data_IF_559031264613
#
_entry.id   IF_559031264613
#
_cell.length_a   1.000
_cell.length_b   1.000
_cell.length_c   1.000
_cell.angle_alpha   90.00
_cell.angle_beta   90.00
_cell.angle_gamma   90.00
#
_symmetry.space_group_name_H-M   'P 1'
#
loop_
_entity.id
_entity.type
_entity.pdbx_description
1 polymer ?
#
# COMPACT_ATOMS: atom_id res chain seq x y z
N UNK A 1 -10.98 34.69 -2.00
CA UNK A 1 -10.92 34.10 -3.50
C UNK A 1 -9.89 32.87 -2.93
N UNK A 2 -8.82 32.96 -2.90
CA UNK A 2 -7.35 32.00 -3.01
C UNK A 2 -8.31 30.98 -1.95
N UNK A 3 -8.73 31.04 -1.31
CA UNK A 3 -8.99 30.38 0.23
C UNK A 3 -10.04 28.78 -0.35
N UNK A 4 -11.00 29.64 -1.17
CA UNK A 4 -12.12 29.38 -2.22
C UNK A 4 -11.81 28.53 -2.76
N UNK A 5 -10.70 28.71 -4.00
CA UNK A 5 -10.06 27.89 -4.87
C UNK A 5 -9.42 27.09 -4.62
N UNK A 6 -8.56 26.71 -3.61
CA UNK A 6 -7.53 26.40 -2.62
C UNK A 6 -8.69 24.86 -2.18
N UNK A 7 -9.82 24.75 -1.37
CA UNK A 7 -11.08 24.40 -1.11
C UNK A 7 -11.76 23.40 -3.01
N UNK A 8 -11.33 24.12 -3.62
CA UNK A 8 -12.14 23.54 -4.62
C UNK A 8 -11.58 21.93 -5.07
N UNK A 9 -10.18 23.11 -5.28
CA UNK A 9 -9.16 21.77 -5.52
C UNK A 9 -8.67 20.56 -4.89
N UNK A 10 -8.72 20.85 -3.14
CA UNK A 10 -9.13 19.88 -2.33
C UNK A 10 -10.19 18.93 -2.70
N UNK A 11 -11.26 19.45 -2.57
CA UNK A 11 -12.48 18.36 -2.80
C UNK A 11 -12.45 17.76 -4.34
N UNK A 12 -12.00 18.17 -5.18
CA UNK A 12 -11.89 17.74 -6.83
C UNK A 12 -10.99 16.69 -7.14
N UNK A 13 -9.50 16.97 -6.35
CA UNK A 13 -8.90 16.40 -6.63
C UNK A 13 -9.23 14.45 -6.72
N UNK A 14 -9.78 14.01 -5.75
CA UNK A 14 -9.75 12.79 -6.08
C UNK A 14 -10.82 12.61 -7.03
N UNK A 15 -12.06 12.99 -7.17
CA UNK A 15 -13.05 12.47 -7.64
C UNK A 15 -12.86 13.18 -9.23
N UNK A 16 -11.84 13.77 -9.73
CA UNK A 16 -11.46 13.98 -11.48
C UNK A 16 -10.67 12.88 -11.08
N UNK A 17 -9.46 12.62 -10.49
CA UNK A 17 -8.30 11.54 -10.74
C UNK A 17 -9.14 10.46 -10.74
N UNK A 18 -10.64 9.72 -10.30
CA UNK A 18 -11.31 8.87 -10.24
C UNK A 18 -11.89 9.04 -11.76
N UNK A 19 -12.31 9.78 -12.08
CA UNK A 19 -12.58 9.96 -13.77
C UNK A 19 -11.55 9.76 -14.63
N UNK A 20 -10.66 10.56 -14.57
CA UNK A 20 -9.18 10.38 -15.42
C UNK A 20 -8.80 8.75 -15.37
N UNK A 21 -8.72 8.35 -14.09
CA UNK A 21 -8.12 6.88 -14.13
C UNK A 21 -9.32 6.02 -14.61
N UNK A 22 -10.57 6.33 -14.63
CA UNK A 22 -10.96 5.61 -15.49
C UNK A 22 -11.48 5.80 -16.74
N UNK A 23 -11.76 6.69 -17.43
CA UNK A 23 -11.39 7.08 -18.77
C UNK A 23 -9.91 6.28 -19.81
N UNK A 24 -9.01 6.76 -18.69
CA UNK A 24 -7.44 5.82 -19.33
C UNK A 24 -7.70 4.19 -18.71
N UNK A 25 -8.41 3.76 -18.20
CA UNK A 25 -8.45 2.16 -17.85
C UNK A 25 -9.04 1.72 -19.67
N UNK A 26 -10.28 2.59 -20.31
CA UNK A 26 -10.96 1.65 -20.91
C UNK A 26 -9.74 2.07 -22.45
N UNK A 27 -8.38 2.39 -22.07
CA UNK A 27 -7.52 2.79 -23.44
C UNK A 27 -6.55 1.54 -22.97
N UNK A 28 -5.74 1.34 -21.70
CA UNK A 28 -4.51 0.95 -21.41
C UNK A 28 -4.98 0.29 -19.91
N UNK A 29 -4.02 -1.66 -20.32
CA UNK A 29 -4.11 -2.49 -19.73
C UNK A 29 -3.11 -2.23 -18.72
N UNK A 30 -2.97 -2.07 -17.65
CA UNK A 30 -1.33 -2.16 -16.42
C UNK A 30 -1.78 -3.02 -15.70
N UNK A 31 -0.72 -4.79 -16.13
CA UNK A 31 -0.11 -5.58 -14.94
C UNK A 31 0.77 -4.96 -13.99
N UNK A 32 0.02 -4.89 -13.06
CA UNK A 32 0.67 -4.41 -11.67
C UNK A 32 0.76 -5.30 -10.73
N UNK A 33 2.20 -5.51 -10.54
CA UNK A 33 2.84 -6.41 -8.73
C UNK A 33 1.98 -5.80 -7.66
N UNK A 34 1.08 -6.83 -6.93
CA UNK A 34 0.42 -6.45 -5.97
C UNK A 34 1.19 -7.04 -4.27
N UNK A 35 2.44 -7.51 -4.65
CA UNK A 35 3.42 -8.06 -3.72
C UNK A 35 4.64 -7.65 -3.80
N UNK A 36 4.92 -6.44 -4.80
CA UNK A 36 6.08 -6.30 -4.69
C UNK A 36 6.78 -5.44 -3.68
N UNK A 37 8.10 -5.38 -3.24
CA UNK A 37 8.37 -4.80 -2.15
C UNK A 37 7.81 -3.17 -1.82
N UNK A 38 7.81 -2.22 -2.42
CA UNK A 38 7.60 -1.30 -2.65
C UNK A 38 6.03 -1.01 -1.98
N UNK A 39 5.05 -1.89 -2.61
CA UNK A 39 3.55 -2.10 -2.40
C UNK A 39 3.57 -2.72 -0.97
N UNK A 40 4.08 -3.42 -0.52
CA UNK A 40 4.28 -4.04 1.17
C UNK A 40 4.82 -3.01 1.82
N UNK A 41 5.61 -2.72 1.70
CA UNK A 41 6.59 -1.88 2.90
C UNK A 41 6.46 -0.38 3.07
N UNK A 42 5.74 0.19 1.57
CA UNK A 42 5.76 1.17 1.69
C UNK A 42 4.19 1.64 1.53
N UNK A 43 3.53 1.75 0.55
CA UNK A 43 1.87 1.25 0.48
C UNK A 43 0.85 1.09 1.05
N UNK A 44 1.02 -0.56 1.51
CA UNK A 44 0.06 -1.07 2.38
C UNK A 44 0.34 -0.17 3.78
N UNK A 45 1.84 0.35 4.09
CA UNK A 45 1.71 1.31 5.42
C UNK A 45 1.91 2.84 4.71
N UNK A 46 0.66 3.07 4.10
CA UNK A 46 0.67 4.62 3.89
C UNK A 46 0.65 5.40 4.87
N UNK A 47 -0.54 5.09 5.83
CA UNK A 47 -1.05 5.91 6.99
C UNK A 47 -0.04 5.97 7.81
N UNK A 48 1.04 5.28 7.95
CA UNK A 48 2.13 5.32 9.19
C UNK A 48 3.27 6.81 8.43
N UNK A 49 3.66 6.32 7.37
CA UNK A 49 4.32 7.54 6.74
C UNK A 49 3.64 8.71 6.86
N UNK A 50 2.35 9.01 6.12
CA UNK A 50 1.80 9.98 6.31
C UNK A 50 1.31 10.63 7.52
N UNK A 51 1.13 9.78 8.56
CA UNK A 51 1.32 10.04 9.97
C UNK A 51 2.60 11.00 10.21
N UNK A 52 3.63 10.21 10.07
CA UNK A 52 5.08 10.74 10.18
C UNK A 52 5.61 11.86 9.99
N UNK A 53 5.17 11.91 8.54
CA UNK A 53 5.92 13.26 7.38
C UNK A 53 4.81 14.44 7.78
N UNK A 54 3.44 14.60 8.01
CA UNK A 54 2.67 15.22 8.53
C UNK A 54 3.02 15.79 9.91
N UNK A 55 3.12 15.14 10.73
CA UNK A 55 3.51 14.96 12.16
C UNK A 55 4.87 16.30 12.66
N UNK A 56 5.83 15.79 11.46
CA UNK A 56 6.90 16.29 11.35
C UNK A 56 6.97 17.64 10.84
N UNK A 57 6.33 18.01 9.98
CA UNK A 57 5.94 19.15 9.01
C UNK A 57 5.43 20.17 10.02
N UNK A 58 4.25 19.26 11.08
CA UNK A 58 3.81 20.55 12.13
C UNK A 58 4.80 20.88 13.08
N UNK A 59 5.55 19.97 13.67
CA UNK A 59 6.50 20.40 14.44
C UNK A 59 7.70 21.60 14.22
N UNK A 60 8.08 21.13 12.93
CA UNK A 60 9.00 22.05 12.25
C UNK A 60 8.75 23.43 11.63
N UNK A 61 7.25 23.33 11.44
CA UNK A 61 7.05 25.01 11.02
C UNK A 61 6.21 25.51 12.30
N UNK A 62 6.17 25.32 13.57
CA UNK A 62 5.81 25.96 14.70
C UNK A 62 4.43 25.78 14.94
N UNK A 63 3.96 24.91 14.52
CA UNK A 63 2.23 24.38 14.83
C UNK A 63 1.74 24.44 16.19
N UNK A 64 3.18 24.56 17.45
CA UNK A 64 2.28 24.81 18.62
C UNK A 64 3.04 25.83 19.20
N UNK A 65 3.09 27.03 18.65
CA UNK A 65 2.91 28.11 18.93
C UNK A 65 2.10 29.05 19.54
N UNK A 66 1.69 29.75 20.33
CA UNK A 66 0.35 31.00 21.09
C UNK A 66 -0.53 30.63 19.96
N UNK A 67 -0.31 30.93 18.78
CA UNK A 67 -1.38 31.07 17.72
C UNK A 67 -1.81 29.52 17.53
N UNK A 68 -1.43 28.76 17.36
CA UNK A 68 -1.00 27.35 16.98
C UNK A 68 -2.53 26.67 17.09
N UNK A 69 -3.12 26.39 15.43
CA UNK A 69 -4.43 25.61 15.41
C UNK A 69 -3.69 23.82 15.64
N UNK A 70 -2.61 24.00 16.23
CA UNK A 70 -2.65 22.44 16.41
C UNK A 70 -4.08 21.26 17.40
N UNK A 71 -5.25 22.12 18.35
CA UNK A 71 -5.71 21.28 18.64
C UNK A 71 -7.19 21.15 17.51
N UNK A 72 -6.98 21.82 16.67
CA UNK A 72 -7.73 21.38 15.50
C UNK A 72 -7.31 20.19 14.26
N UNK A 73 -5.84 20.33 14.12
CA UNK A 73 -5.44 19.32 12.98
C UNK A 73 -5.44 18.13 13.94
N UNK A 74 -4.95 17.94 15.56
CA UNK A 74 -5.28 16.69 16.09
C UNK A 74 -6.89 16.02 15.79
N UNK A 75 -7.35 17.20 16.37
CA UNK A 75 -8.91 16.79 16.39
C UNK A 75 -9.54 16.02 14.73
N UNK A 76 -8.62 16.99 13.74
CA UNK A 76 -9.10 16.40 12.42
C UNK A 76 -7.97 14.82 11.92
N UNK A 77 -7.06 14.98 12.81
CA UNK A 77 -6.18 13.77 12.66
C UNK A 77 -6.82 12.64 13.31
N UNK A 78 -7.09 12.75 14.73
CA UNK A 78 -8.02 11.86 15.53
C UNK A 78 -9.50 11.31 15.06
N UNK A 79 -10.36 12.01 14.11
CA UNK A 79 -11.30 11.89 13.40
C UNK A 79 -11.06 10.82 12.23
N UNK A 80 -10.07 10.92 10.98
CA UNK A 80 -9.35 10.38 10.33
C UNK A 80 -8.90 9.34 10.56
N UNK A 81 -8.14 9.11 11.75
CA UNK A 81 -8.09 7.69 11.88
C UNK A 81 -8.60 6.96 12.51
N UNK A 82 -9.54 7.43 13.09
CA UNK A 82 -10.78 6.90 14.33
C UNK A 82 -11.61 6.17 13.27
N UNK A 83 -12.23 6.96 11.99
CA UNK A 83 -12.49 6.70 10.29
C UNK A 83 -12.46 5.00 9.58
N UNK A 84 -10.58 5.37 9.68
CA UNK A 84 -10.19 4.57 9.32
C UNK A 84 -9.99 3.10 9.99
N UNK A 85 -9.92 3.18 10.92
CA UNK A 85 -9.95 1.94 11.94
C UNK A 85 -11.34 1.12 11.94
N UNK A 86 -12.53 2.19 11.94
CA UNK A 86 -13.78 1.48 11.84
C UNK A 86 -13.52 1.00 10.33
N UNK A 87 -13.41 1.40 9.33
CA UNK A 87 -13.69 0.94 8.25
C UNK A 87 -12.70 -0.26 7.36
N UNK A 88 -11.63 -0.35 7.71
CA UNK A 88 -10.57 -1.47 7.56
C UNK A 88 -10.51 -2.59 8.68
N UNK A 89 -10.07 -2.31 10.06
CA UNK A 89 -9.79 -2.79 11.16
C UNK A 89 -10.66 -3.48 11.68
N UNK A 90 -10.36 -4.66 12.24
CA UNK A 90 -11.54 -5.55 13.51
C UNK A 90 -11.32 -4.80 14.29
N UNK A 91 -12.14 -3.92 14.79
CA UNK A 91 -12.06 -2.90 16.38
C UNK A 91 -11.97 -4.09 17.77
N UNK A 92 -12.93 -4.72 17.38
CA UNK A 92 -13.73 -5.69 18.27
C UNK A 92 -13.51 -7.04 17.96
N UNK A 93 -13.05 -8.18 18.95
CA UNK A 93 -13.54 -9.43 18.47
C UNK A 93 -13.83 -10.15 18.31
N UNK A 94 -15.09 -9.56 18.00
CA UNK A 94 -16.73 -9.99 17.35
C UNK A 94 -17.44 -9.50 16.12
N UNK A 95 -16.40 -8.11 15.79
CA UNK A 95 -17.23 -7.25 14.82
C UNK A 95 -16.36 -7.28 13.78
N UNK A 96 -16.54 -8.14 12.63
CA UNK A 96 -16.07 -7.93 11.14
C UNK A 96 -15.56 -6.04 11.03
N UNK A 97 -14.69 -5.57 10.14
CA UNK A 97 -14.40 -4.58 9.18
C UNK A 97 -16.05 -4.18 8.96
N UNK A 98 -16.02 -2.84 8.68
CA UNK A 98 -17.44 -2.14 7.88
C UNK A 98 -17.20 -2.35 6.37
N UNK A 99 -16.44 -2.49 6.00
CA UNK A 99 -16.05 -3.07 4.82
C UNK A 99 -16.70 -4.52 4.58
N UNK A 100 -15.98 -5.39 5.32
CA UNK A 100 -16.33 -6.80 5.13
C UNK A 100 -18.23 -6.97 5.56
N UNK A 101 -18.49 -6.21 6.18
CA UNK A 101 -20.09 -6.06 6.99
C UNK A 101 -21.10 -5.93 5.42
N UNK A 102 -20.26 -4.53 4.82
CA UNK A 102 -20.80 -4.21 3.41
C UNK A 102 -20.96 -5.49 2.21
N UNK A 103 -19.26 -6.30 2.61
CA UNK A 103 -19.38 -7.21 1.24
C UNK A 103 -19.92 -8.35 1.40
N UNK A 104 -20.30 -8.52 2.84
CA UNK A 104 -21.11 -10.20 3.52
C UNK A 104 -22.87 -9.93 3.47
N UNK A 105 -23.34 -8.90 3.34
CA UNK A 105 -24.20 -7.75 3.47
C UNK A 105 -24.81 -7.79 2.10
N UNK A 106 -23.83 -7.70 0.81
CA UNK A 106 -24.48 -7.71 -0.58
C UNK A 106 -24.40 -9.03 -0.76
N UNK A 107 -24.19 -10.23 0.00
CA UNK A 107 -24.33 -11.73 -0.89
C UNK A 107 -23.24 -12.41 -0.45
N UNK A 108 -21.79 -11.40 -0.37
CA UNK A 108 -20.63 -12.02 -0.39
C UNK A 108 -20.01 -12.91 0.50
N UNK A 109 -19.39 -13.76 0.13
CA UNK A 109 -19.19 -15.35 1.21
C UNK A 109 -17.58 -15.72 0.99
N UNK A 110 -16.94 -16.23 1.64
CA UNK A 110 -16.01 -17.40 1.64
C UNK A 110 -16.45 -17.97 0.94
N UNK A 111 -15.41 -18.91 0.24
CA UNK A 111 -15.65 -20.29 -0.49
C UNK A 111 -14.51 -20.94 -0.62
N UNK A 112 -14.34 -22.51 -0.67
CA UNK A 112 -13.48 -23.43 -1.00
C UNK A 112 -13.25 -24.67 -1.69
N UNK A 113 -13.82 -23.56 -2.61
CA UNK A 113 -13.94 -24.71 -4.36
C UNK A 113 -12.24 -24.94 -4.84
N UNK A 114 -11.65 -25.72 -4.37
CA UNK A 114 -10.43 -26.64 -4.68
C UNK A 114 -10.46 -26.83 -5.77
N UNK A 115 -11.40 -27.99 -6.13
CA UNK A 115 -11.33 -29.09 -7.14
C UNK A 115 -12.77 -28.17 -8.59
N UNK A 116 -12.38 -28.04 -9.59
CA UNK A 116 -13.35 -27.79 -10.71
C UNK A 116 -14.24 -28.67 -10.47
N UNK A 117 -15.59 -28.11 -10.35
CA UNK A 117 -17.04 -28.75 -10.26
C UNK A 117 -17.13 -29.31 -11.98
N UNK A 118 -16.82 -28.28 -12.97
CA UNK A 118 -17.25 -28.68 -13.99
C UNK A 118 -16.04 -30.15 -15.42
N UNK A 119 -15.50 -30.60 -14.44
CA UNK A 119 -14.61 -31.71 -14.95
C UNK A 119 -15.24 -33.12 -13.80
N UNK A 120 -16.19 -33.58 -14.25
CA UNK A 120 -16.84 -34.98 -12.92
C UNK A 120 -15.53 -36.22 -13.26
N UNK A 121 -15.15 -36.00 -14.36
CA UNK A 121 -14.04 -37.21 -14.18
C UNK A 121 -12.69 -37.74 -14.66
N UNK A 122 -11.83 -36.04 -14.10
CA UNK A 122 -10.63 -35.43 -14.19
C UNK A 122 -10.66 -34.65 -13.17
N UNK A 123 -9.45 -35.45 -12.00
CA UNK A 123 -9.76 -34.32 -10.39
C UNK A 123 -8.74 -33.08 -11.13
N UNK A 124 -8.76 -31.99 -11.47
CA UNK A 124 -7.86 -31.15 -11.63
C UNK A 124 -8.57 -29.91 -10.57
N UNK A 125 -6.69 -29.48 -10.49
CA UNK A 125 -7.31 -28.03 -9.28
C UNK A 125 -8.07 -26.80 -10.27
N UNK A 126 -8.79 -26.74 -9.52
CA UNK A 126 -9.36 -25.16 -9.86
C UNK A 126 -8.44 -24.15 -10.29
N UNK A 127 -8.05 -23.25 -11.71
CA UNK A 127 -7.15 -22.67 -11.90
C UNK A 127 -7.91 -21.04 -11.54
N UNK A 128 -9.56 -20.91 -10.92
CA UNK A 128 -9.76 -19.69 -10.55
C UNK A 128 -9.65 -20.29 -8.86
N UNK A 129 -9.07 -20.91 -8.18
CA UNK A 129 -8.71 -20.84 -6.75
C UNK A 129 -7.76 -19.83 -6.19
N UNK A 130 -7.78 -18.93 -5.93
CA UNK A 130 -6.90 -17.69 -5.98
C UNK A 130 -6.10 -17.41 -7.61
N UNK A 131 -5.89 -15.94 -7.15
CA UNK A 131 -5.98 -15.27 -8.85
C UNK A 131 -3.86 -15.89 -9.09
N UNK A 132 -3.20 -15.82 -8.32
CA UNK A 132 -1.48 -16.48 -8.60
C UNK A 132 -1.04 -17.81 -7.75
N UNK A 133 -0.38 -18.83 -8.85
CA UNK A 133 0.33 -20.36 -8.23
C UNK A 133 1.03 -20.20 -7.05
N UNK A 134 1.30 -18.68 -6.55
CA UNK A 134 1.78 -18.38 -5.47
C UNK A 134 0.45 -18.28 -4.09
N UNK A 135 -0.61 -17.65 -4.27
CA UNK A 135 -1.05 -17.34 -3.58
C UNK A 135 -2.20 -18.97 -3.28
N UNK A 136 -2.15 -19.55 -4.69
CA UNK A 136 -3.15 -20.72 -4.44
C UNK A 136 -2.32 -21.62 -3.86
N UNK A 137 -0.85 -22.11 -3.68
CA UNK A 137 -0.12 -22.96 -3.15
C UNK A 137 -0.29 -22.43 -1.52
N UNK A 138 -0.34 -21.37 -1.01
CA UNK A 138 -0.31 -21.16 0.51
C UNK A 138 -1.83 -20.94 0.55
N UNK A 139 -2.83 -20.69 0.22
CA UNK A 139 -4.14 -21.28 0.24
C UNK A 139 -4.43 -22.60 0.73
N UNK A 140 -3.98 -23.56 -0.11
CA UNK A 140 -3.88 -25.01 0.20
C UNK A 140 -3.57 -25.38 1.19
N UNK A 141 -1.90 -24.57 1.65
CA UNK A 141 -1.13 -25.02 3.18
C UNK A 141 -2.18 -24.28 4.04
N UNK A 142 -2.78 -23.63 4.06
CA UNK A 142 -3.48 -22.95 4.85
C UNK A 142 -5.04 -23.57 5.45
N UNK A 143 -5.39 -24.43 3.99
CA UNK A 143 -6.25 -24.63 4.59
C UNK A 143 -6.11 -26.60 4.96
N UNK A 144 -5.53 -27.18 4.35
CA UNK A 144 -5.03 -28.43 4.92
C UNK A 144 -4.61 -28.36 6.67
N UNK A 145 -3.48 -27.14 6.71
CA UNK A 145 -3.57 -26.89 8.24
C UNK A 145 -5.20 -26.81 9.17
N UNK A 146 -5.71 -26.02 8.46
CA UNK A 146 -7.03 -25.67 9.19
C UNK A 146 -7.86 -26.83 9.13
N UNK A 147 -8.07 -28.20 8.08
CA UNK A 147 -8.45 -28.81 8.06
C UNK A 147 -7.95 -30.10 9.19
N UNK A 148 -6.91 -30.03 9.20
CA UNK A 148 -6.18 -30.95 10.04
C UNK A 148 -6.37 -30.63 11.91
N UNK A 149 -6.34 -29.30 12.04
CA UNK A 149 -6.40 -28.45 13.41
C UNK A 149 -8.12 -29.25 13.99
N UNK A 150 -9.18 -28.29 13.04
CA UNK A 150 -10.44 -28.49 13.23
C UNK A 150 -11.48 -30.39 13.26
N UNK A 151 -10.85 -31.46 13.08
CA UNK A 151 -10.93 -32.24 12.51
C UNK A 151 -10.54 -33.51 13.71
N UNK A 152 -11.40 -33.29 14.78
CA UNK A 152 -10.74 -34.32 16.58
C UNK A 152 -11.33 -35.93 15.86
N UNK A 153 -12.59 -36.21 14.79
CA UNK A 153 -12.68 -37.11 14.39
C UNK A 153 -13.31 -36.94 13.00
N UNK A 154 -12.91 -36.96 11.38
CA UNK A 154 -12.73 -37.08 10.31
C UNK A 154 -13.89 -37.77 9.39
N UNK A 155 -14.77 -38.06 8.92
CA UNK A 155 -15.34 -39.13 8.17
C UNK A 155 -14.35 -39.20 7.53
N UNK A 156 -14.44 -40.81 6.79
CA UNK A 156 -13.59 -40.87 6.03
C UNK A 156 -13.31 -40.60 4.79
N UNK A 157 -14.56 -40.05 3.96
CA UNK A 157 -14.48 -38.94 3.09
C UNK A 157 -13.74 -37.71 2.75
N UNK A 158 -13.88 -37.18 4.49
CA UNK A 158 -12.96 -35.74 4.45
C UNK A 158 -11.41 -36.48 5.01
N UNK A 159 -11.17 -37.23 5.05
CA UNK A 159 -9.16 -38.08 5.16
C UNK A 159 -8.72 -38.06 4.24
N UNK A 160 -9.91 -38.64 3.51
CA UNK A 160 -9.78 -38.42 1.79
C UNK A 160 -9.29 -37.79 1.10
N UNK A 161 -10.14 -36.53 1.20
CA UNK A 161 -9.92 -35.42 1.33
C UNK A 161 -8.78 -34.81 1.23
N UNK A 162 -8.24 -34.80 2.96
CA UNK A 162 -7.07 -34.38 3.46
C UNK A 162 -5.77 -34.85 2.65
N UNK A 163 -5.93 -36.36 2.19
CA UNK A 163 -4.82 -36.96 2.11
C UNK A 163 -4.42 -36.72 0.53
N UNK A 164 -6.07 -36.29 -0.35
CA UNK A 164 -5.34 -35.68 -1.85
C UNK A 164 -4.94 -34.26 -1.68
N UNK A 165 -5.05 -33.48 -0.42
CA UNK A 165 -4.68 -31.71 -0.83
C UNK A 165 -3.74 -31.98 -0.28
N UNK A 166 -2.82 -33.08 0.48
CA UNK A 166 -1.91 -33.68 1.00
C UNK A 166 -0.89 -34.20 -0.43
N UNK A 167 -1.26 -35.24 -0.62
CA UNK A 167 -0.52 -35.68 -2.22
C UNK A 167 -0.03 -34.09 -3.55
N UNK A 168 -0.97 -33.47 -3.40
CA UNK A 168 -1.11 -32.55 -4.59
C UNK A 168 0.26 -31.48 -3.94
N UNK A 169 -0.16 -31.11 -2.76
CA UNK A 169 0.82 -30.09 -1.82
C UNK A 169 2.42 -31.14 -2.39
N UNK A 170 2.37 -32.39 -2.46
CA UNK A 170 3.59 -33.17 -2.03
C UNK A 170 4.61 -33.42 -3.16
N UNK A 171 3.50 -33.80 -4.32
CA UNK A 171 4.09 -34.27 -6.01
C UNK A 171 4.03 -33.47 -7.24
N UNK A 172 2.60 -32.24 -7.17
CA UNK A 172 2.15 -30.94 -7.96
C UNK A 172 2.01 -32.00 -9.40
N UNK A 173 1.42 -33.04 -9.21
CA UNK A 173 0.69 -33.58 -10.35
C UNK A 173 -0.80 -33.72 -9.89
N UNK A 174 -1.46 -33.56 -11.23
CA UNK A 174 -2.98 -33.37 -11.36
C UNK A 174 -3.73 -34.85 -11.92
N UNK A 175 -2.85 -36.06 -12.06
CA UNK A 175 -3.37 -37.42 -11.56
C UNK A 175 -3.73 -37.63 -10.43
N UNK A 176 -5.35 -38.05 -9.92
CA UNK A 176 -5.72 -38.42 -8.68
C UNK A 176 -6.22 -39.04 -8.73
N UNK A 177 -6.19 -40.29 -7.95
CA UNK A 177 -6.91 -41.72 -7.62
C UNK A 177 -8.59 -41.17 -8.01
N UNK A 178 -9.38 -42.42 -8.84
CA UNK A 178 -10.45 -42.17 -7.86
C UNK A 178 -11.47 -42.30 -7.27
N UNK A 179 -11.48 -41.33 -6.28
CA UNK A 179 -12.65 -41.34 -5.41
C UNK A 179 -13.88 -41.14 -5.47
N UNK A 180 -14.59 -41.80 -4.92
CA UNK A 180 -15.84 -42.52 -4.75
C UNK A 180 -17.06 -41.04 -4.29
N UNK A 181 -16.67 -40.16 -4.87
CA UNK A 181 -17.02 -38.39 -4.93
C UNK A 181 -17.11 -37.91 -5.89
N UNK A 182 -17.69 -36.85 -6.24
CA UNK A 182 -17.76 -36.00 -7.07
C UNK A 182 -17.24 -34.71 -6.52
N UNK A 183 -16.59 -34.01 -7.23
CA UNK A 183 -15.53 -33.02 -7.17
C UNK A 183 -16.63 -31.62 -6.01
N UNK A 184 -17.74 -31.57 -6.70
CA UNK A 184 -18.67 -30.72 -6.25
C UNK A 184 -18.71 -30.83 -4.37
N UNK A 185 -19.23 -32.23 -4.41
CA UNK A 185 -19.38 -32.85 -3.49
C UNK A 185 -18.60 -32.86 -2.35
N UNK A 186 -17.20 -32.95 -2.91
CA UNK A 186 -15.87 -32.73 -1.64
C UNK A 186 -15.48 -30.97 -1.23
N UNK A 187 -15.87 -30.38 -2.97
CA UNK A 187 -16.06 -28.85 -2.25
C UNK A 187 -17.20 -28.34 -1.26
N UNK A 188 -18.25 -29.10 -1.02
CA UNK A 188 -19.17 -28.85 0.28
C UNK A 188 -18.77 -29.62 1.27
N UNK A 189 -18.00 -30.63 1.80
CA UNK A 189 -18.01 -31.08 2.42
C UNK A 189 -16.53 -30.54 3.37
N UNK A 190 -15.65 -30.05 2.60
CA UNK A 190 -14.45 -28.90 2.59
C UNK A 190 -14.98 -27.22 3.14
N UNK A 191 -16.29 -27.40 2.47
CA UNK A 191 -16.75 -25.69 3.37
C UNK A 191 -17.53 -26.26 4.69
N UNK A 192 -18.02 -27.22 4.44
CA UNK A 192 -18.82 -27.23 5.60
C UNK A 192 -17.76 -27.78 7.37
N UNK A 193 -16.89 -28.53 6.43
CA UNK A 193 -15.87 -28.88 8.01
C UNK A 193 -15.45 -27.34 8.38
N UNK A 194 -15.14 -26.54 7.42
CA UNK A 194 -14.19 -25.62 7.88
C UNK A 194 -14.89 -24.75 8.58
N UNK A 195 -16.50 -24.62 8.22
CA UNK A 195 -17.38 -23.90 9.09
C UNK A 195 -18.08 -24.45 10.42
N UNK A 196 -18.07 -25.83 10.62
CA UNK A 196 -18.41 -26.65 11.88
C UNK A 196 -17.27 -25.98 13.03
N UNK A 197 -16.09 -25.37 13.24
CA UNK A 197 -15.35 -25.36 14.18
C UNK A 197 -14.45 -23.67 13.95
N UNK A 198 -15.21 -23.34 13.06
CA UNK A 198 -14.69 -21.60 12.89
C UNK A 198 -15.68 -20.89 12.15
N UNK A 199 -16.28 -19.76 12.93
CA UNK A 199 -17.08 -18.56 12.54
C UNK A 199 -16.13 -17.71 11.46
N UNK A 200 -16.63 -17.77 9.94
CA UNK A 200 -15.68 -16.88 9.26
C UNK A 200 -16.48 -15.33 8.69
N UNK A 201 -15.88 -14.43 9.52
CA UNK A 201 -16.96 -13.16 9.20
C UNK A 201 -16.26 -12.27 8.69
N UNK A 202 -15.04 -12.50 8.16
CA UNK A 202 -14.16 -11.29 7.84
C UNK A 202 -13.18 -11.98 6.61
N UNK A 203 -12.73 -10.92 5.77
CA UNK A 203 -11.88 -11.58 4.73
C UNK A 203 -10.30 -11.85 5.23
N UNK A 204 -10.00 -11.45 6.07
CA UNK A 204 -8.99 -11.64 6.51
C UNK A 204 -8.86 -13.12 7.42
N UNK A 205 -10.34 -13.53 8.13
CA UNK A 205 -10.39 -14.81 8.51
C UNK A 205 -10.08 -15.91 7.44
N UNK A 206 -11.03 -15.41 6.35
CA UNK A 206 -11.25 -16.38 5.47
C UNK A 206 -10.02 -17.07 4.75
N UNK A 207 -9.19 -15.62 4.41
CA UNK A 207 -7.55 -15.72 4.06
C UNK A 207 -6.16 -16.80 4.84
N UNK A 208 -7.29 -16.36 6.45
CA UNK A 208 -6.11 -17.52 7.40
C UNK A 208 -6.42 -18.73 7.22
N UNK A 209 -7.43 -19.14 7.07
CA UNK A 209 -8.31 -20.66 6.93
C UNK A 209 -7.94 -21.10 5.23
N UNK A 210 -7.38 -20.24 4.79
CA UNK A 210 -6.89 -20.63 2.73
C UNK A 210 -8.43 -19.97 2.00
N UNK A 211 -9.24 -19.83 2.26
CA UNK A 211 -10.65 -19.72 1.28
C UNK A 211 -10.02 -18.68 0.65
N UNK A 212 -11.29 -18.09 -0.21
CA UNK A 212 -11.14 -16.96 -1.17
C UNK A 212 -12.58 -16.17 -1.16
N UNK A 213 -12.58 -14.93 -1.25
CA UNK A 213 -13.62 -14.32 -1.11
C UNK A 213 -14.34 -13.72 -2.25
N UNK A 214 -15.55 -14.43 -2.62
CA UNK A 214 -16.11 -13.49 -4.04
C UNK A 214 -17.43 -13.60 -3.83
N UNK A 215 -17.99 -12.79 -4.76
CA UNK A 215 -19.40 -12.60 -4.56
C UNK A 215 -19.75 -10.85 -4.56
N UNK A 216 -19.68 -10.58 -3.25
CA UNK A 216 -20.36 -9.13 -2.84
C UNK A 216 -19.29 -8.16 -3.29
N UNK A 217 -20.32 -6.98 -3.26
CA UNK A 217 -19.56 -6.28 -3.25
C UNK A 217 -18.32 -5.39 -2.01
N UNK A 218 -17.04 -5.30 -2.60
CA UNK A 218 -16.31 -5.24 -1.83
C UNK A 218 -15.80 -3.49 -2.23
N UNK A 219 -15.75 -2.81 -1.23
CA UNK A 219 -15.58 -1.19 -1.53
C UNK A 219 -14.12 -1.19 -1.37
N UNK A 220 -13.89 -0.07 -2.65
CA UNK A 220 -12.13 -0.13 -2.74
C UNK A 220 -12.00 0.76 -1.20
N UNK A 221 -10.78 -0.48 -0.29
CA UNK A 221 -10.29 -0.21 0.75
C UNK A 221 -8.83 0.94 0.37
N UNK A 222 -8.07 0.68 -0.60
CA UNK A 222 -7.08 1.34 -1.60
C UNK A 222 -7.25 2.88 -1.66
N UNK A 223 -8.45 2.96 -2.37
CA UNK A 223 -8.75 4.35 -2.59
C UNK A 223 -9.31 4.95 -1.59
N UNK A 224 -10.44 4.72 -0.98
CA UNK A 224 -10.66 5.02 0.88
C UNK A 224 -9.77 5.45 0.62
N UNK A 225 -8.36 4.56 1.63
CA UNK A 225 -7.26 5.08 2.57
C UNK A 225 -6.63 5.91 1.65
N UNK A 226 -6.15 6.21 0.71
CA UNK A 226 -5.63 6.94 -0.46
C UNK A 226 -5.92 8.27 -0.37
N UNK A 227 -7.43 8.08 -0.65
CA UNK A 227 -8.16 10.15 -0.41
C UNK A 227 -8.35 10.11 1.08
N UNK A 228 -7.97 9.52 2.29
CA UNK A 228 -8.17 9.86 3.76
C UNK A 228 -6.60 10.71 3.37
N UNK A 229 -5.37 10.01 3.28
CA UNK A 229 -3.92 10.54 3.15
C UNK A 229 -3.88 11.86 2.39
N UNK A 230 -4.29 11.62 0.80
CA UNK A 230 -4.49 12.83 0.14
C UNK A 230 -5.04 14.07 1.09
N UNK A 231 -6.09 13.88 1.33
CA UNK A 231 -6.69 15.11 2.10
C UNK A 231 -6.32 15.42 3.25
N UNK A 232 -5.83 14.77 4.19
CA UNK A 232 -5.01 15.26 5.25
C UNK A 232 -3.87 15.69 4.97
N UNK A 233 -2.87 15.34 3.66
CA UNK A 233 -1.63 16.00 3.61
C UNK A 233 -1.44 17.38 2.96
N UNK A 234 -2.92 17.46 1.69
CA UNK A 234 -3.30 18.65 1.59
C UNK A 234 -3.82 19.43 2.43
N UNK A 235 -5.00 19.08 3.03
CA UNK A 235 -5.32 19.87 4.15
C UNK A 235 -4.11 20.64 5.34
N UNK A 236 -3.24 19.78 5.82
CA UNK A 236 -2.23 20.13 6.61
C UNK A 236 -1.58 21.47 5.42
N UNK A 237 -1.20 21.30 4.77
CA UNK A 237 -0.63 21.39 3.69
C UNK A 237 -1.13 23.10 3.45
N UNK A 238 -2.30 23.35 3.63
CA UNK A 238 -2.55 24.78 3.57
C UNK A 238 -2.96 25.59 5.01
N UNK A 239 -2.43 24.47 5.69
CA UNK A 239 -2.24 25.67 6.85
C UNK A 239 -0.84 25.87 7.09
N UNK A 240 0.51 25.44 6.86
CA UNK A 240 1.66 25.17 6.55
C UNK A 240 2.42 26.11 5.47
N UNK A 241 1.90 25.54 4.53
CA UNK A 241 2.16 26.05 3.34
C UNK A 241 2.88 27.53 3.17
N UNK A 242 2.44 28.42 2.99
CA UNK A 242 3.16 29.69 3.28
C UNK A 242 4.03 29.88 4.11
N UNK A 243 4.04 29.46 5.43
CA UNK A 243 5.43 29.66 6.18
C UNK A 243 6.62 28.46 5.14
N UNK A 244 6.33 27.54 5.15
CA UNK A 244 7.13 26.33 4.55
C UNK A 244 7.41 26.96 3.23
N UNK A 245 6.82 28.13 2.31
CA UNK A 245 7.62 28.52 1.26
C UNK A 245 8.09 29.50 1.38
N UNK A 246 8.10 30.75 2.21
CA UNK A 246 8.89 31.66 2.67
C UNK A 246 10.37 31.32 3.32
N UNK A 247 9.96 29.61 4.06
CA UNK A 247 11.01 29.58 4.54
C UNK A 247 12.32 29.11 3.24
N UNK A 248 11.89 28.14 2.35
CA UNK A 248 11.81 27.48 1.36
C UNK A 248 12.54 28.32 0.17
N UNK A 249 11.80 29.25 0.22
CA UNK A 249 12.65 30.66 -0.83
C UNK A 249 13.88 31.57 -0.29
N UNK A 250 13.33 31.57 0.85
CA UNK A 250 15.10 32.28 1.78
C UNK A 250 16.12 31.51 1.82
N UNK A 251 16.22 29.63 1.56
CA UNK A 251 17.29 29.03 1.64
C UNK A 251 18.17 28.63 0.63
N UNK A 252 18.95 29.51 0.22
CA UNK A 252 19.59 29.59 -1.02
C UNK A 252 21.02 29.35 -0.33
N UNK A 253 21.50 28.76 0.57
CA UNK A 253 22.41 28.31 1.05
C UNK A 253 23.16 26.99 0.92
N UNK A 254 21.72 26.36 1.08
CA UNK A 254 21.71 24.96 0.61
C UNK A 254 22.26 24.47 -1.33
N UNK A 255 21.72 25.55 -2.26
CA UNK A 255 22.04 25.87 -3.14
C UNK A 255 23.23 25.84 -3.65
N UNK A 256 24.27 26.72 -3.07
CA UNK A 256 25.49 26.80 -3.22
C UNK A 256 26.56 26.04 -2.44
N UNK A 257 25.99 25.24 -1.14
CA UNK A 257 26.90 24.00 -1.00
C UNK A 257 26.44 23.13 -1.64
N UNK A 258 25.41 22.64 -2.31
CA UNK A 258 25.30 21.77 -3.26
C UNK A 258 25.79 21.62 -4.37
N UNK A 259 26.02 23.03 -4.96
CA UNK A 259 27.16 23.11 -6.00
C UNK A 259 28.67 23.08 -6.25
N UNK A 260 28.77 23.61 -4.76
CA UNK A 260 30.62 23.31 -4.25
C UNK A 260 30.65 21.52 -4.38
N UNK A 261 30.10 21.00 -3.58
CA UNK A 261 30.21 19.46 -4.03
C UNK A 261 30.37 18.81 -5.15
N UNK A 262 29.05 19.28 -5.80
CA UNK A 262 28.87 18.77 -7.33
C UNK A 262 29.95 19.10 -7.77
N UNK A 263 30.56 20.48 -8.10
CA UNK A 263 31.60 20.83 -8.81
C UNK A 263 33.22 19.65 -8.79
N UNK A 264 32.70 19.97 -6.90
CA UNK A 264 34.16 18.95 -6.24
C UNK A 264 34.77 17.33 -6.87
N UNK A 265 33.28 16.61 -6.72
CA UNK A 265 32.97 15.28 -7.27
C UNK A 265 33.44 15.30 -8.58
N UNK A 266 32.91 16.36 -9.47
CA UNK A 266 33.58 16.41 -10.85
C UNK A 266 34.90 16.77 -10.99
N UNK A 267 35.50 17.20 -10.07
CA UNK A 267 37.07 17.53 -10.12
C UNK A 267 37.45 16.54 -9.75
N UNK A 268 37.20 15.68 -9.03
CA UNK A 268 37.86 14.43 -8.10
C UNK A 268 37.80 13.29 -9.26
N UNK A 269 36.94 13.34 -10.57
CA UNK A 269 37.12 12.46 -11.77
C UNK A 269 38.62 12.07 -12.10
N UNK A 270 39.30 10.62 -12.20
CA UNK A 270 40.29 10.63 -12.88
C UNK A 270 41.18 11.49 -14.08
N UNK A 271 40.15 11.73 -15.16
CA UNK A 271 40.56 12.75 -15.91
C UNK A 271 40.86 13.89 -15.68
N UNK A 272 40.04 14.34 -14.91
CA UNK A 272 39.65 16.16 -14.69
C UNK A 272 40.56 16.25 -13.44
N UNK A 273 41.18 15.49 -12.41
CA UNK A 273 42.04 15.79 -11.52
C UNK A 273 43.30 15.67 -11.90
N UNK A 274 44.13 14.45 -12.63
CA UNK A 274 44.86 15.14 -13.67
C UNK A 274 45.29 16.27 -14.43
N UNK A 275 44.08 16.65 -15.16
CA UNK A 275 44.47 17.83 -15.70
C UNK A 275 44.36 18.98 -14.85
N UNK A 276 44.02 18.83 -13.75
CA UNK A 276 43.94 20.22 -12.65
C UNK A 276 44.83 20.43 -11.94
N UNK A 277 45.50 19.34 -11.75
CA UNK A 277 46.62 18.52 -10.88
C UNK A 277 47.82 18.01 -11.59
N UNK A 278 48.69 18.27 -12.62
CA UNK A 278 49.73 17.74 -13.44
C UNK A 278 50.63 16.84 -12.09
N UNK A 279 50.51 15.72 -12.28
CA UNK A 279 51.24 14.96 -10.95
C UNK A 279 53.44 15.51 -11.95
N UNK A 280 53.51 15.44 -10.32
CA UNK A 280 55.06 15.80 -11.03
C UNK A 280 56.07 14.61 -10.98
N UNK A 281 55.66 13.03 -10.49
CA UNK A 281 56.09 12.26 -10.87
C UNK A 281 55.43 10.78 -10.97
N UNK A 282 55.43 9.85 -11.65
CA UNK A 282 54.40 8.00 -11.67
C UNK A 282 53.74 7.99 -10.30
N UNK A 283 54.97 8.41 -9.42
CA UNK A 283 54.33 7.83 -7.87
C UNK A 283 53.80 8.65 -7.46
N UNK A 284 53.28 10.29 -7.56
CA UNK A 284 52.61 11.03 -7.27
C UNK A 284 51.03 10.82 -8.06
N UNK A 285 50.84 10.49 -9.46
CA UNK A 285 49.90 9.88 -10.18
C UNK A 285 49.44 8.60 -9.36
N UNK A 286 50.31 8.00 -9.40
CA UNK A 286 49.72 6.68 -8.54
C UNK A 286 48.62 6.96 -7.55
N UNK A 287 49.53 7.69 -6.14
CA UNK A 287 49.39 8.51 -5.27
C UNK A 287 47.51 8.87 -5.23
N UNK A 288 47.96 10.00 -5.91
CA UNK A 288 46.46 10.86 -6.75
C UNK A 288 44.98 9.78 -7.05
N UNK A 289 45.85 9.15 -8.03
CA UNK A 289 44.43 7.81 -8.32
C UNK A 289 43.91 7.42 -7.69
N UNK A 290 44.76 6.62 -6.68
CA UNK A 290 44.64 5.88 -5.55
C UNK A 290 43.97 6.38 -4.43
N UNK A 291 44.05 7.49 -4.42
CA UNK A 291 43.09 8.21 -2.90
C UNK A 291 42.15 8.98 -3.87
N UNK A 292 42.09 9.26 -5.26
CA UNK A 292 41.13 9.92 -5.51
C UNK A 292 39.22 9.01 -4.77
N UNK A 293 39.31 8.01 -4.89
CA UNK A 293 38.07 6.90 -4.86
C UNK A 293 37.83 7.27 -3.55
N UNK A 294 38.72 7.31 -1.94
CA UNK A 294 38.27 7.42 -1.61
C UNK A 294 37.66 9.05 -0.90
N UNK A 295 38.08 9.85 -1.62
CA UNK A 295 37.89 11.24 -1.55
C UNK A 295 36.25 11.52 -2.23
N UNK A 296 36.36 10.34 -3.67
CA UNK A 296 34.86 10.91 -3.96
C UNK A 296 34.20 10.21 -3.12
N UNK A 297 34.43 9.04 -2.54
CA UNK A 297 33.24 8.27 -1.70
C UNK A 297 32.83 9.46 -0.43
N UNK A 298 33.77 10.09 0.12
CA UNK A 298 33.60 10.87 0.84
C UNK A 298 32.65 12.04 0.99
N UNK A 299 33.18 12.94 -0.57
CA UNK A 299 32.17 13.93 -1.12
C UNK A 299 30.83 13.71 -1.15
N UNK A 300 30.38 12.46 -2.05
CA UNK A 300 29.32 11.59 -2.02
C UNK A 300 28.59 11.51 -0.61
N UNK A 301 29.15 11.19 0.63
CA UNK A 301 28.45 10.77 1.50
C UNK A 301 27.88 12.25 2.37
N UNK A 302 29.00 13.32 2.18
CA UNK A 302 28.88 14.62 2.56
C UNK A 302 27.55 15.10 1.55
N UNK A 303 27.31 14.85 0.38
CA UNK A 303 26.49 15.55 -0.32
C UNK A 303 25.26 14.47 -0.10
N UNK A 304 25.37 13.58 0.39
CA UNK A 304 24.05 13.03 0.68
C UNK A 304 23.35 13.25 2.07
N UNK A 305 24.88 13.07 3.11
CA UNK A 305 24.27 13.71 4.39
C UNK A 305 23.22 15.31 4.10
N UNK A 306 23.85 16.36 3.28
CA UNK A 306 23.26 17.68 2.78
C UNK A 306 21.64 17.79 2.60
N UNK A 307 21.95 16.65 1.82
CA UNK A 307 20.75 16.46 1.03
C UNK A 307 19.66 15.77 1.97
N UNK A 308 19.76 15.13 2.65
CA UNK A 308 19.08 14.43 3.69
C UNK A 308 18.69 15.34 5.02
N UNK A 309 19.89 15.79 5.11
CA UNK A 309 19.71 17.19 6.56
C UNK A 309 18.45 18.70 5.55
N UNK A 310 18.37 19.26 4.62
CA UNK A 310 18.05 19.58 3.75
C UNK A 310 16.24 19.37 3.70
N UNK A 311 16.24 17.88 3.18
CA UNK A 311 14.80 17.22 3.02
C UNK A 311 14.14 17.00 4.15
N UNK A 312 15.16 16.22 5.14
CA UNK A 312 14.20 15.81 6.19
C UNK A 312 14.34 17.26 7.27
N UNK A 313 15.46 17.95 7.83
CA UNK A 313 15.44 18.99 8.66
C UNK A 313 14.84 20.04 8.62
N UNK A 314 15.73 20.92 7.25
CA UNK A 314 15.30 22.34 6.72
C UNK A 314 14.35 22.17 6.19
N UNK A 315 13.53 22.03 5.44
CA UNK A 315 12.58 21.30 4.63
C UNK A 315 11.90 20.19 4.13
N UNK A 316 11.00 19.95 5.55
CA UNK A 316 10.75 18.68 5.17
C UNK A 316 9.26 19.03 4.78
N UNK A 317 8.42 20.02 4.27
CA UNK A 317 7.83 20.38 2.86
C UNK A 317 7.71 19.40 1.87
N UNK A 318 9.28 19.56 1.42
CA UNK A 318 9.65 18.79 0.12
C UNK A 318 8.95 17.44 -0.01
N UNK A 319 9.42 16.61 1.41
CA UNK A 319 9.43 15.46 1.47
C UNK A 319 7.60 15.26 1.34
N UNK A 320 7.19 16.12 2.19
CA UNK A 320 5.34 16.03 2.49
C UNK A 320 4.44 16.11 0.61
N UNK A 321 5.34 16.91 0.25
CA UNK A 321 4.64 17.33 -1.45
C UNK A 321 5.02 15.92 -2.05
N UNK A 322 6.74 15.21 -2.30
CA UNK A 322 6.61 14.24 -2.74
C UNK A 322 5.80 13.18 -2.32
N UNK A 323 5.50 12.89 -1.02
CA UNK A 323 4.62 12.52 -0.59
C UNK A 323 3.30 12.06 -0.99
N UNK A 324 2.55 13.37 -1.09
CA UNK A 324 0.91 13.79 -1.30
C UNK A 324 0.93 13.31 -3.00
N UNK A 325 2.15 13.90 -4.00
CA UNK A 325 2.57 13.28 -5.18
C UNK A 325 2.43 11.68 -5.70
N UNK A 326 3.08 10.86 -5.41
CA UNK A 326 3.27 9.69 -4.72
C UNK A 326 1.72 9.29 -4.48
N UNK A 327 1.02 9.49 -3.53
CA UNK A 327 -0.25 9.20 -3.08
C UNK A 327 -1.66 8.99 -3.99
N UNK A 328 -0.99 10.22 -5.10
CA UNK A 328 -1.84 10.58 -6.05
C UNK A 328 -1.92 9.67 -7.14
N UNK A 329 -0.51 9.44 -7.56
CA UNK A 329 0.23 8.81 -8.17
C UNK A 329 -0.95 6.83 -7.66
N UNK A 330 -0.51 6.61 -6.37
CA UNK A 330 -1.12 5.39 -6.34
C UNK A 330 -2.60 4.90 -6.51
N UNK A 331 -3.11 6.00 -6.37
CA UNK A 331 -4.75 6.50 -6.71
C UNK A 331 -5.36 6.35 -7.90
N UNK A 332 -4.33 7.20 -8.89
CA UNK A 332 -4.43 6.89 -10.21
C UNK A 332 -4.12 5.10 -10.74
N UNK A 333 -3.15 4.78 -10.82
CA UNK A 333 -2.57 3.40 -10.92
C UNK A 333 -4.06 2.57 -10.39
N UNK A 334 -4.22 2.97 -8.51
CA UNK A 334 -5.31 1.92 -8.45
C UNK A 334 -6.41 1.92 -9.27
N UNK A 335 -6.73 3.34 -9.83
CA UNK A 335 -7.99 3.80 -10.88
C UNK A 335 -8.06 2.47 -11.98
N UNK A 336 -6.76 2.44 -12.51
CA UNK A 336 -6.35 1.82 -13.98
C UNK A 336 -6.86 0.35 -14.08
N UNK A 337 -6.16 -0.25 -12.95
CA UNK A 337 -4.93 -1.57 -12.77
C UNK A 337 -6.24 -2.63 -11.85
N UNK A 338 -6.83 -2.08 -10.78
CA UNK A 338 -7.70 -3.09 -9.63
C UNK A 338 -9.57 -1.95 -9.57
N UNK A 339 -9.97 -3.41 -8.85
CA UNK A 339 -11.39 -2.79 -8.67
C UNK A 339 -12.36 -2.30 -9.42
N UNK A 340 -13.79 -2.75 -9.88
CA UNK A 340 -14.58 -2.18 -10.62
C UNK A 340 -15.15 -0.68 -10.13
N UNK A 341 -15.62 -0.38 -11.18
CA UNK A 341 -16.26 1.49 -10.57
C UNK A 341 -16.84 2.01 -9.48
N UNK A 342 -17.90 0.82 -9.53
CA UNK A 342 -18.98 0.73 -8.07
C UNK A 342 -17.99 0.33 -6.85
N UNK A 343 -17.34 -0.25 -6.71
CA UNK A 343 -16.08 -0.77 -5.83
C UNK A 343 -15.29 0.73 -5.48
N UNK A 344 -14.89 1.13 -6.47
CA UNK A 344 -14.00 2.52 -6.50
C UNK A 344 -14.89 3.95 -6.06
N UNK A 345 -16.16 3.52 -6.75
CA UNK A 345 -17.05 4.96 -6.47
C UNK A 345 -17.19 4.30 -4.83
N UNK A 346 -17.60 3.28 -4.81
CA UNK A 346 -18.34 3.42 -3.22
C UNK A 346 -16.71 3.52 -1.93
N UNK A 347 -15.60 3.19 -2.01
CA UNK A 347 -14.64 3.43 -1.35
C UNK A 347 -14.16 4.98 -0.98
N UNK A 348 -14.53 5.92 -2.72
CA UNK A 348 -14.32 7.10 -2.68
C UNK A 348 -15.61 7.78 -1.58
N UNK A 349 -16.40 7.67 -1.70
CA UNK A 349 -18.02 7.84 -1.32
C UNK A 349 -17.96 7.82 0.52
N UNK A 350 -17.15 6.57 0.81
CA UNK A 350 -17.24 6.29 2.17
C UNK A 350 -16.16 7.41 2.95
N UNK A 351 -14.82 7.34 1.98
CA UNK A 351 -13.79 8.16 2.51
C UNK A 351 -14.25 9.57 2.82
N UNK A 352 -14.72 10.53 1.92
CA UNK A 352 -15.58 11.99 1.69
C UNK A 352 -17.19 12.19 2.38
N UNK A 353 -17.69 10.82 2.97
CA UNK A 353 -18.41 11.27 3.99
C UNK A 353 -17.76 11.91 5.40
N UNK A 354 -16.87 11.55 5.71
CA UNK A 354 -16.26 11.35 7.41
C UNK A 354 -15.02 12.97 6.21
N UNK A 355 -14.41 12.92 5.52
CA UNK A 355 -13.27 14.15 4.96
C UNK A 355 -13.81 15.53 4.78
N UNK A 356 -14.88 15.01 3.87
CA UNK A 356 -15.80 16.71 3.59
C UNK A 356 -16.01 17.28 4.94
N UNK A 357 -17.35 16.70 5.75
CA UNK A 357 -17.10 17.25 7.07
C UNK A 357 -16.17 17.72 7.80
N UNK A 358 -14.82 16.87 7.94
CA UNK A 358 -13.78 17.21 8.82
C UNK A 358 -13.55 18.69 7.87
N UNK A 359 -13.01 18.42 6.80
CA UNK A 359 -12.00 20.22 5.84
C UNK A 359 -13.45 21.05 5.75
N UNK A 360 -14.81 20.96 5.33
CA UNK A 360 -15.60 21.76 5.86
C UNK A 360 -15.85 22.68 6.59
N UNK A 361 -15.83 21.78 7.93
CA UNK A 361 -16.51 22.48 9.30
C UNK A 361 -15.25 22.80 10.09
N UNK A 362 -14.19 22.15 10.07
CA UNK A 362 -12.83 22.24 10.94
C UNK A 362 -11.73 23.35 10.59
N UNK A 363 -11.90 23.85 9.21
CA UNK A 363 -11.08 25.04 8.33
C UNK A 363 -11.35 25.82 10.00
#
# INVERSE_FOLDING_TARGET
MVLTLYKIFLFSLCPVTLLVGHLISYRVTLEVDKDGWFNTYFVKQGWFWTSLIGWWCMIRYGLFGHRGSWKKTLIRYSVLTAWWLIFTQSIWTEVAPLMDLVFTATGGRCTFDVFDPSQSLTWQLNEKFHDTFSRRQSGLQKLYRALKQGSGNPSSLLQGAISEIEYWLSEGKDQLKNMEATPSQLNSLIDEAVRSWRKINSSNLCRSVGGYWIGGHDPSGHIFLITLMCMFLLGELQVIGKKALRKLKSDHRFLYLLKDHLIGIMRLGGITLLISKPPANRKDMIKQLGMAPLKWVKQVLILMALILRFLVWENPVTVLILLTFMWWWSFLITTIAFHTLLEQISGLLCAYVVAAVVYWKLT
#
